data_IF_887023031323
#
_entry.id   IF_887023031323
#
_cell.length_a   1.000
_cell.length_b   1.000
_cell.length_c   1.000
_cell.angle_alpha   90.00
_cell.angle_beta   90.00
_cell.angle_gamma   90.00
#
_symmetry.space_group_name_H-M   'P 1'
#
loop_
_entity.id
_entity.type
_entity.pdbx_description
1 polymer ?
#
# COMPACT_ATOMS: atom_id res chain seq x y z
N UNK A 1 13.44 56.93 -30.67
CA UNK A 1 13.90 56.07 -31.63
C UNK A 1 12.98 55.74 -32.45
N UNK A 2 12.92 55.33 -33.70
CA UNK A 2 12.01 55.18 -34.96
C UNK A 2 12.18 53.21 -34.45
N UNK A 3 11.06 52.77 -34.39
CA UNK A 3 11.09 51.11 -33.92
C UNK A 3 11.12 50.62 -36.14
N UNK A 4 12.10 49.98 -36.21
CA UNK A 4 12.79 49.37 -37.51
C UNK A 4 11.25 48.45 -37.59
N UNK A 5 10.75 48.28 -38.87
CA UNK A 5 9.75 47.81 -39.26
C UNK A 5 10.18 46.19 -39.45
N UNK A 6 9.58 45.57 -38.26
CA UNK A 6 9.93 43.59 -38.64
C UNK A 6 8.72 43.41 -39.47
N UNK A 7 9.66 42.20 -40.34
CA UNK A 7 9.55 41.28 -41.47
C UNK A 7 7.81 40.21 -41.38
N UNK A 8 7.29 40.46 -42.16
CA UNK A 8 6.37 39.07 -42.28
C UNK A 8 6.33 37.91 -41.55
N UNK A 9 5.64 37.59 -40.92
CA UNK A 9 5.66 35.83 -40.31
C UNK A 9 5.13 35.15 -41.36
N UNK A 10 6.41 34.06 -41.59
CA UNK A 10 5.79 32.85 -42.62
C UNK A 10 5.14 31.88 -41.69
N UNK A 11 4.16 31.26 -42.25
CA UNK A 11 3.16 30.27 -41.64
C UNK A 11 2.50 29.33 -42.28
N UNK A 12 1.75 28.39 -41.70
CA UNK A 12 1.42 27.46 -42.69
C UNK A 12 -0.37 27.55 -42.24
N UNK A 13 -1.34 27.20 -42.82
CA UNK A 13 -2.66 27.27 -42.42
C UNK A 13 -2.94 26.52 -41.34
N UNK A 14 -1.99 25.42 -41.28
CA UNK A 14 -2.08 24.50 -40.20
C UNK A 14 -1.53 24.87 -39.15
N UNK A 15 -0.45 25.65 -38.69
CA UNK A 15 0.21 26.74 -37.55
C UNK A 15 -0.87 27.48 -36.88
N UNK A 16 -1.48 28.39 -37.80
CA UNK A 16 -2.49 29.03 -37.81
C UNK A 16 -3.79 28.62 -37.00
N UNK A 17 -4.71 27.84 -37.65
CA UNK A 17 -5.46 27.04 -36.85
C UNK A 17 -4.99 26.39 -35.62
N UNK A 18 -4.01 25.56 -35.19
CA UNK A 18 -3.47 25.24 -34.06
C UNK A 18 -2.76 26.49 -32.97
N UNK A 19 -2.49 27.82 -33.51
CA UNK A 19 -2.31 29.09 -32.57
C UNK A 19 -3.74 29.54 -31.94
N UNK A 20 -4.79 29.22 -32.87
CA UNK A 20 -6.19 29.86 -32.72
C UNK A 20 -6.96 28.71 -31.37
N UNK A 21 -6.73 27.81 -31.71
CA UNK A 21 -7.03 26.71 -30.64
C UNK A 21 -6.11 26.60 -29.66
N UNK A 22 -5.19 27.23 -29.64
CA UNK A 22 -4.70 27.61 -28.25
C UNK A 22 -4.98 28.68 -27.09
N UNK A 23 -5.02 29.86 -28.54
CA UNK A 23 -5.47 31.01 -28.15
C UNK A 23 -6.79 31.01 -27.35
N UNK A 24 -7.59 30.05 -27.64
CA UNK A 24 -9.25 29.64 -27.42
C UNK A 24 -9.36 28.94 -25.52
N UNK A 25 -8.11 28.76 -25.28
CA UNK A 25 -8.05 27.49 -24.47
C UNK A 25 -7.80 27.50 -23.05
N UNK A 26 -8.73 27.10 -22.13
CA UNK A 26 -8.70 27.79 -20.83
C UNK A 26 -7.68 26.61 -19.65
N UNK A 27 -7.47 25.88 -20.43
CA UNK A 27 -6.70 24.76 -19.78
C UNK A 27 -5.06 24.76 -20.49
N UNK A 28 -4.30 25.45 -21.11
CA UNK A 28 -3.33 26.16 -21.55
C UNK A 28 -2.83 27.17 -20.37
N UNK A 29 -1.17 26.93 -20.70
CA UNK A 29 -0.74 27.28 -19.90
C UNK A 29 -0.73 28.96 -20.33
N UNK A 30 -1.19 30.02 -19.61
CA UNK A 30 -1.21 31.50 -19.47
C UNK A 30 -0.08 32.23 -20.48
N UNK A 31 0.73 31.77 -20.65
CA UNK A 31 2.06 32.47 -21.57
C UNK A 31 1.81 31.52 -22.99
N UNK A 32 1.50 30.68 -23.21
CA UNK A 32 1.19 30.13 -24.29
C UNK A 32 0.07 30.63 -24.95
N UNK A 33 -0.95 31.14 -24.43
CA UNK A 33 -2.52 31.45 -24.81
C UNK A 33 -2.00 32.95 -25.23
N UNK A 34 -0.93 33.66 -24.28
CA UNK A 34 -0.87 34.81 -24.40
C UNK A 34 -0.24 35.00 -25.67
N UNK A 35 0.71 34.42 -26.02
CA UNK A 35 1.93 34.10 -27.17
C UNK A 35 0.60 33.93 -28.47
N UNK A 36 0.38 32.64 -28.18
CA UNK A 36 -0.31 32.79 -29.74
C UNK A 36 -1.68 33.88 -29.76
N UNK A 37 -1.91 34.82 -29.29
CA UNK A 37 -3.15 36.01 -29.62
C UNK A 37 -1.95 36.83 -29.87
N UNK A 38 -0.62 37.19 -29.78
CA UNK A 38 0.25 38.04 -29.81
C UNK A 38 0.80 37.66 -31.21
N UNK A 39 0.90 36.50 -31.91
CA UNK A 39 1.18 35.90 -32.89
C UNK A 39 0.02 36.24 -34.31
N UNK A 40 -1.35 35.37 -33.51
CA UNK A 40 -2.33 35.78 -35.06
C UNK A 40 -2.71 37.24 -35.05
N UNK A 41 -2.42 38.00 -33.96
CA UNK A 41 -2.50 39.23 -34.41
C UNK A 41 -2.03 40.33 -35.31
N UNK A 42 -0.25 39.98 -34.77
CA UNK A 42 0.92 40.24 -35.58
C UNK A 42 0.52 39.61 -36.96
N UNK A 43 0.40 37.86 -37.11
CA UNK A 43 -0.37 37.94 -38.65
C UNK A 43 -1.47 38.42 -39.63
N UNK A 44 -1.89 39.40 -38.86
CA UNK A 44 -3.57 39.83 -39.29
C UNK A 44 -2.81 41.60 -39.54
N UNK A 45 -1.63 41.22 -39.62
CA UNK A 45 -1.27 43.11 -39.66
C UNK A 45 -1.51 43.99 -38.36
N UNK A 46 -1.99 43.44 -37.47
CA UNK A 46 -2.46 44.26 -36.34
C UNK A 46 -1.56 45.40 -35.61
N UNK A 47 -1.53 46.64 -35.14
CA UNK A 47 -0.17 47.28 -34.75
C UNK A 47 -0.30 46.99 -33.92
N UNK A 48 1.80 46.97 -33.49
CA UNK A 48 1.96 46.65 -32.05
C UNK A 48 1.57 47.22 -31.14
N UNK A 49 0.71 48.67 -30.80
CA UNK A 49 0.22 49.00 -30.03
C UNK A 49 -1.42 48.80 -29.18
N UNK A 50 -2.08 48.03 -31.13
CA UNK A 50 -2.96 47.78 -30.37
C UNK A 50 -3.23 45.98 -29.86
N UNK A 51 -2.17 45.28 -30.42
CA UNK A 51 -1.46 44.37 -29.91
C UNK A 51 -0.90 44.40 -28.29
N UNK A 52 -0.19 45.04 -27.94
CA UNK A 52 -0.14 45.25 -26.69
C UNK A 52 -1.12 45.94 -25.38
N UNK A 53 -1.92 46.52 -26.03
CA UNK A 53 -3.12 46.77 -25.34
C UNK A 53 -4.02 45.35 -25.34
N UNK A 54 -4.04 44.64 -25.87
CA UNK A 54 -5.00 43.56 -26.01
C UNK A 54 -4.78 42.58 -25.09
N UNK A 55 -2.98 42.50 -25.23
CA UNK A 55 -2.42 40.69 -24.28
C UNK A 55 -2.37 41.95 -22.89
N UNK A 56 -2.45 42.92 -22.26
CA UNK A 56 -2.01 43.31 -21.17
C UNK A 56 -0.23 43.88 -21.24
N UNK A 57 0.41 44.08 -22.30
CA UNK A 57 1.69 43.70 -22.27
C UNK A 57 2.66 45.25 -22.73
N UNK A 58 4.02 45.18 -22.62
CA UNK A 58 4.47 46.29 -22.57
C UNK A 58 4.88 46.10 -24.48
N UNK A 59 4.90 47.53 -25.04
CA UNK A 59 5.31 47.24 -26.44
C UNK A 59 6.32 46.69 -27.09
N UNK A 60 7.53 46.57 -25.98
CA UNK A 60 8.70 46.00 -25.83
C UNK A 60 8.95 44.31 -26.11
N UNK A 61 7.98 44.27 -24.77
CA UNK A 61 7.46 42.82 -24.72
C UNK A 61 6.98 42.06 -25.43
N UNK A 62 6.08 42.78 -26.41
CA UNK A 62 5.36 42.38 -27.60
C UNK A 62 6.36 42.52 -28.65
N UNK A 63 7.27 43.28 -29.12
CA UNK A 63 8.12 43.39 -30.08
C UNK A 63 9.21 41.63 -29.76
N UNK A 64 9.51 41.79 -28.63
CA UNK A 64 10.71 40.34 -27.82
C UNK A 64 9.61 39.33 -28.58
N UNK A 65 8.58 39.16 -28.50
CA UNK A 65 7.80 37.85 -28.67
C UNK A 65 7.44 37.64 -30.02
N UNK A 66 7.56 38.96 -31.00
CA UNK A 66 7.62 39.12 -32.16
C UNK A 66 8.55 38.76 -32.85
N UNK A 67 10.00 39.27 -32.34
CA UNK A 67 11.27 38.89 -32.57
C UNK A 67 11.57 37.19 -32.80
N UNK A 68 10.99 36.94 -31.64
CA UNK A 68 11.20 35.45 -31.15
C UNK A 68 10.86 34.35 -32.31
N UNK A 69 9.41 34.57 -32.56
CA UNK A 69 8.48 33.78 -33.45
C UNK A 69 9.19 34.33 -34.71
N UNK A 70 9.46 35.57 -35.07
CA UNK A 70 10.47 35.58 -36.21
C UNK A 70 11.59 34.21 -36.53
N UNK A 71 12.08 34.31 -35.45
CA UNK A 71 13.55 33.77 -35.78
C UNK A 71 13.13 32.15 -35.49
N UNK A 72 12.17 31.75 -34.56
CA UNK A 72 12.07 29.72 -34.26
C UNK A 72 10.50 29.96 -34.83
N UNK A 73 9.91 30.52 -35.67
CA UNK A 73 8.44 29.77 -36.07
C UNK A 73 7.45 29.59 -35.15
N UNK A 74 6.38 29.85 -35.60
CA UNK A 74 4.66 30.28 -34.86
C UNK A 74 4.51 29.18 -33.53
N UNK A 75 4.85 27.46 -33.85
CA UNK A 75 4.75 26.72 -33.13
C UNK A 75 5.90 26.96 -31.94
N UNK A 76 7.15 26.97 -32.13
CA UNK A 76 8.03 26.89 -31.64
C UNK A 76 8.65 28.18 -30.39
N UNK A 77 8.06 29.06 -31.16
CA UNK A 77 8.47 30.31 -30.16
C UNK A 77 7.19 30.70 -29.18
N UNK A 78 6.03 29.81 -29.05
CA UNK A 78 5.20 29.59 -27.88
C UNK A 78 5.67 28.85 -26.17
N UNK A 79 6.83 27.84 -26.86
CA UNK A 79 8.13 27.50 -25.31
C UNK A 79 8.56 28.97 -24.65
N UNK A 80 9.12 28.52 -23.59
CA UNK A 80 10.17 29.47 -23.37
C UNK A 80 11.71 28.84 -23.95
N UNK A 81 11.97 29.47 -24.03
CA UNK A 81 13.64 29.17 -24.78
C UNK A 81 14.86 28.53 -24.08
N UNK A 82 14.73 27.60 -23.96
CA UNK A 82 16.19 26.66 -23.12
C UNK A 82 17.28 27.96 -22.75
N UNK A 83 17.86 27.65 -21.65
CA UNK A 83 19.35 28.08 -21.51
C UNK A 83 19.30 29.55 -20.68
N UNK A 84 18.04 30.23 -20.68
CA UNK A 84 17.83 31.20 -19.60
C UNK A 84 18.00 31.28 -18.18
N UNK A 85 17.97 29.98 -17.44
CA UNK A 85 18.10 29.80 -16.04
C UNK A 85 19.87 29.80 -15.74
N UNK A 86 20.05 30.67 -14.19
CA UNK A 86 21.88 29.86 -14.03
C UNK A 86 21.88 28.59 -14.65
N UNK A 87 22.87 28.29 -14.66
CA UNK A 87 23.19 27.55 -15.46
C UNK A 87 23.13 26.29 -13.35
N UNK A 88 22.94 25.32 -13.18
CA UNK A 88 22.59 24.62 -12.02
C UNK A 88 24.40 24.58 -11.31
N UNK A 89 24.26 25.08 -10.22
CA UNK A 89 25.33 24.64 -9.16
C UNK A 89 26.12 23.82 -9.26
N UNK A 90 25.01 22.56 -8.92
CA UNK A 90 24.96 21.22 -8.71
C UNK A 90 25.02 20.60 -10.03
N UNK A 91 26.61 19.68 -10.06
CA UNK A 91 26.33 18.90 -11.84
C UNK A 91 25.38 17.45 -11.44
N UNK A 92 25.66 17.03 -12.51
CA UNK A 92 24.71 15.18 -12.43
C UNK A 92 25.39 14.34 -12.07
N UNK A 93 26.93 14.38 -11.62
CA UNK A 93 27.65 13.67 -10.97
C UNK A 93 27.84 14.03 -9.73
N UNK A 94 27.39 15.24 -9.07
CA UNK A 94 27.15 15.43 -7.86
C UNK A 94 25.49 14.64 -7.47
N UNK A 95 25.00 15.02 -7.96
CA UNK A 95 23.18 14.40 -8.20
C UNK A 95 23.52 13.27 -8.04
N UNK A 96 24.19 12.35 -9.25
CA UNK A 96 24.67 10.68 -8.84
C UNK A 96 25.38 10.13 -7.92
N UNK A 97 26.54 10.67 -7.12
CA UNK A 97 26.95 10.67 -5.76
C UNK A 97 25.31 10.53 -4.91
N UNK A 98 24.67 11.44 -4.79
CA UNK A 98 23.58 11.47 -3.99
C UNK A 98 22.80 10.60 -3.95
N UNK A 99 22.17 9.95 -5.29
CA UNK A 99 21.87 9.04 -5.47
C UNK A 99 22.52 7.29 -5.39
N UNK A 100 23.61 7.44 -5.39
CA UNK A 100 24.76 5.99 -4.67
C UNK A 100 24.51 5.86 -3.75
N UNK A 101 24.76 6.80 -2.98
CA UNK A 101 24.82 7.11 -1.40
C UNK A 101 23.13 6.08 -0.95
N UNK A 102 22.25 7.07 -1.27
CA UNK A 102 20.58 6.80 -0.87
C UNK A 102 20.28 4.97 -0.95
N UNK A 103 21.31 4.57 -2.46
CA UNK A 103 21.18 3.22 -2.39
C UNK A 103 21.89 2.08 -1.91
N UNK A 104 22.89 2.76 -1.10
CA UNK A 104 23.54 2.54 -0.13
C UNK A 104 22.78 1.80 1.89
N UNK A 105 23.61 0.97 2.05
CA UNK A 105 23.05 1.08 3.55
C UNK A 105 24.12 1.77 4.53
N UNK A 106 22.85 2.58 5.41
CA UNK A 106 23.86 3.87 6.35
C UNK A 106 24.94 2.91 7.27
N UNK A 107 24.43 1.44 7.69
CA UNK A 107 25.42 0.64 8.07
C UNK A 107 26.54 1.01 7.76
N UNK A 108 27.24 0.88 6.38
CA UNK A 108 28.04 0.48 5.40
C UNK A 108 29.00 2.08 5.95
N UNK A 109 28.03 3.03 5.86
CA UNK A 109 28.73 4.51 6.92
C UNK A 109 28.56 4.50 8.14
N UNK A 110 28.88 3.62 8.99
CA UNK A 110 29.08 3.40 10.10
C UNK A 110 27.92 4.16 11.20
N UNK A 111 26.56 4.35 10.07
CA UNK A 111 25.28 4.67 10.95
C UNK A 111 24.85 3.22 11.50
N UNK A 112 24.06 3.64 13.34
CA UNK A 112 23.35 2.09 13.74
C UNK A 112 21.70 2.08 12.79
N UNK A 113 21.51 3.58 12.13
CA UNK A 113 20.57 2.93 11.22
C UNK A 113 20.27 2.13 10.37
N UNK A 114 19.43 1.38 9.88
CA UNK A 114 19.14 0.40 9.03
C UNK A 114 18.61 1.22 7.62
N UNK A 115 17.62 2.03 7.95
CA UNK A 115 17.60 2.61 6.63
C UNK A 115 17.53 4.36 6.63
N UNK A 116 18.20 5.43 5.43
CA UNK A 116 18.13 6.28 5.49
C UNK A 116 17.25 7.35 5.80
N UNK A 117 17.02 8.05 6.57
CA UNK A 117 16.08 9.43 6.62
C UNK A 117 17.08 10.42 5.73
N UNK A 118 16.03 11.26 5.18
CA UNK A 118 16.38 12.69 4.49
C UNK A 118 16.93 13.29 5.05
N UNK A 119 17.09 13.25 6.45
CA UNK A 119 17.63 14.16 7.49
C UNK A 119 19.21 13.94 7.66
N UNK A 120 19.40 12.27 7.90
CA UNK A 120 20.51 11.86 8.13
C UNK A 120 20.99 11.81 7.21
N UNK A 121 20.90 11.30 5.97
CA UNK A 121 21.45 11.15 4.29
C UNK A 121 21.95 12.92 4.14
N UNK A 122 20.87 13.83 4.24
CA UNK A 122 21.49 14.82 3.98
C UNK A 122 22.86 15.76 4.95
N UNK A 123 22.88 15.48 6.11
CA UNK A 123 23.55 15.30 7.24
C UNK A 123 25.09 14.53 6.73
N UNK A 124 24.92 13.78 6.38
CA UNK A 124 26.16 12.44 5.64
C UNK A 124 26.72 12.97 4.61
N UNK A 125 26.37 14.06 3.74
CA UNK A 125 26.44 14.34 2.89
C UNK A 125 27.70 15.50 3.04
N UNK A 126 26.54 16.47 4.02
CA UNK A 126 27.12 17.81 4.07
C UNK A 126 28.53 17.34 4.90
N UNK A 127 28.66 16.34 5.44
CA UNK A 127 30.38 15.99 6.10
C UNK A 127 31.11 15.52 5.84
N UNK A 128 31.20 14.61 4.53
CA UNK A 128 31.62 13.63 3.76
C UNK A 128 31.85 14.67 2.39
N UNK A 129 30.87 15.43 1.88
CA UNK A 129 30.98 15.54 0.29
C UNK A 129 32.15 16.12 -0.03
N UNK A 130 33.03 16.74 0.16
CA UNK A 130 34.31 17.63 0.50
C UNK A 130 35.37 16.24 0.22
N UNK A 131 35.39 15.72 1.28
CA UNK A 131 36.85 14.50 1.16
C UNK A 131 36.35 13.71 -0.09
N UNK A 132 35.25 13.39 -0.74
CA UNK A 132 34.71 12.06 -1.77
C UNK A 132 34.56 13.17 -2.84
N UNK A 133 35.08 14.16 -3.34
CA UNK A 133 35.24 15.55 -4.27
C UNK A 133 33.95 16.16 -4.99
N UNK A 134 33.12 16.34 -3.73
CA UNK A 134 31.59 16.76 -4.19
C UNK A 134 31.43 17.98 -3.34
N UNK A 135 32.64 19.00 -3.17
CA UNK A 135 32.34 20.45 -2.41
C UNK A 135 30.82 20.99 -2.70
N UNK A 136 30.57 20.83 -3.80
CA UNK A 136 29.24 22.15 -4.01
C UNK A 136 27.67 21.41 -3.27
N UNK A 137 28.00 19.58 -2.83
CA UNK A 137 27.29 19.48 -1.91
C UNK A 137 27.06 19.99 -0.59
N UNK A 138 28.04 20.92 -0.36
CA UNK A 138 28.28 21.12 1.58
C UNK A 138 26.87 22.12 2.27
N UNK A 139 26.31 22.85 0.82
CA UNK A 139 25.00 22.94 1.46
C UNK A 139 23.84 22.76 1.10
N UNK A 140 24.01 21.56 0.55
CA UNK A 140 22.69 20.57 -0.06
C UNK A 140 21.73 20.49 1.17
N UNK A 141 20.75 20.80 1.28
CA UNK A 141 19.54 20.88 2.34
C UNK A 141 18.51 19.81 1.99
N UNK A 142 18.08 19.10 3.11
CA UNK A 142 17.42 17.56 3.39
C UNK A 142 16.40 17.88 1.99
N UNK A 143 15.45 19.21 1.72
CA UNK A 143 14.33 19.18 0.74
C UNK A 143 14.80 19.40 -0.63
N UNK A 144 16.51 19.50 -0.92
CA UNK A 144 17.28 19.28 -2.10
C UNK A 144 17.52 18.28 -2.26
N UNK A 145 18.30 17.24 -1.37
CA UNK A 145 18.42 15.88 -1.50
C UNK A 145 16.91 14.97 -1.77
N UNK A 146 15.83 15.77 -1.24
CA UNK A 146 14.46 14.64 -1.08
C UNK A 146 13.93 14.96 -3.05
N UNK A 147 14.13 16.60 -3.27
CA UNK A 147 13.97 16.71 -4.79
C UNK A 147 14.99 15.78 -5.80
N UNK A 148 16.09 15.51 -5.44
CA UNK A 148 16.59 14.64 -6.71
C UNK A 148 16.35 13.60 -6.34
N UNK A 149 15.87 12.05 -5.48
CA UNK A 149 15.48 11.53 -5.12
C UNK A 149 13.96 11.11 -5.26
N UNK A 150 13.39 12.59 -5.47
CA UNK A 150 12.01 12.24 -5.88
C UNK A 150 11.42 12.37 -7.50
N UNK A 151 13.12 12.98 -8.71
CA UNK A 151 13.08 12.43 -9.55
C UNK A 151 13.67 11.47 -9.85
N UNK A 152 14.56 10.62 -9.41
CA UNK A 152 14.77 9.31 -9.58
C UNK A 152 13.77 7.96 -8.81
N UNK A 153 12.64 8.29 -8.45
CA UNK A 153 11.91 7.76 -8.19
C UNK A 153 12.36 7.08 -6.17
N UNK A 154 13.25 7.26 -6.22
CA UNK A 154 14.10 6.44 -4.34
C UNK A 154 13.33 7.34 -3.34
N UNK A 155 12.73 6.25 -2.92
CA UNK A 155 12.57 6.47 -1.52
C UNK A 155 12.95 5.76 0.03
N UNK A 156 14.79 5.83 0.06
CA UNK A 156 15.05 5.25 0.93
C UNK A 156 15.03 5.27 2.41
N UNK A 157 13.87 5.68 2.70
CA UNK A 157 13.57 5.62 4.29
C UNK A 157 12.21 4.72 4.49
N UNK A 158 11.70 3.89 3.64
CA UNK A 158 10.63 3.09 3.15
C UNK A 158 11.42 1.74 2.81
N UNK A 159 11.04 0.50 3.44
CA UNK A 159 10.81 -0.81 3.27
C UNK A 159 9.27 -1.52 2.09
N UNK A 160 9.80 -1.94 1.14
CA UNK A 160 8.59 -2.81 0.31
C UNK A 160 9.46 -4.81 1.28
N UNK A 161 8.46 -5.17 1.27
CA UNK A 161 8.16 -6.19 1.36
C UNK A 161 7.95 -7.03 0.54
N UNK A 162 9.18 -8.05 0.13
CA UNK A 162 8.64 -9.02 -1.06
C UNK A 162 8.78 -10.41 -0.57
N UNK A 163 8.11 -11.22 -0.83
CA UNK A 163 7.89 -12.47 -0.48
C UNK A 163 9.28 -13.41 -1.28
N UNK A 164 9.98 -13.67 -0.76
CA UNK A 164 11.01 -15.13 -1.22
C UNK A 164 10.41 -16.18 -0.96
N UNK A 165 10.49 -16.47 -2.40
CA UNK A 165 9.90 -18.17 -2.92
C UNK A 165 11.06 -19.37 -2.37
N UNK A 166 10.89 -19.74 -0.88
CA UNK A 166 11.50 -20.84 -0.06
C UNK A 166 10.95 -22.07 0.07
N UNK A 167 9.96 -21.95 -0.44
CA UNK A 167 9.17 -23.74 -0.65
C UNK A 167 9.28 -23.90 -1.99
N UNK A 168 10.19 -25.05 -2.12
CA UNK A 168 10.23 -25.62 -3.26
C UNK A 168 8.77 -26.24 -4.17
N UNK A 169 7.71 -26.09 -3.57
CA UNK A 169 6.37 -26.48 -3.99
C UNK A 169 5.32 -25.51 -3.69
N UNK A 170 5.78 -24.71 -3.52
CA UNK A 170 5.45 -23.09 -3.51
C UNK A 170 4.08 -23.28 -4.40
N UNK A 171 3.93 -22.90 -5.96
CA UNK A 171 3.17 -22.81 -6.74
C UNK A 171 2.42 -24.21 -6.60
N UNK A 172 2.44 -25.42 -6.60
CA UNK A 172 1.28 -26.17 -6.52
C UNK A 172 0.83 -26.48 -5.08
N UNK A 173 1.20 -25.76 -3.99
CA UNK A 173 0.20 -25.66 -2.60
C UNK A 173 -0.43 -24.53 -3.15
N UNK A 174 -0.13 -23.40 -3.43
CA UNK A 174 -1.04 -22.54 -3.59
C UNK A 174 -2.05 -22.77 -4.78
N UNK A 175 -1.92 -23.46 -5.79
CA UNK A 175 -2.62 -23.90 -6.62
C UNK A 175 -3.65 -24.72 -6.03
N UNK A 176 -3.33 -25.68 -5.09
CA UNK A 176 -3.98 -26.33 -4.10
C UNK A 176 -4.90 -25.57 -3.71
N UNK A 177 -4.24 -24.68 -2.84
CA UNK A 177 -5.88 -24.24 -1.92
C UNK A 177 -6.35 -23.00 -2.67
N UNK A 178 -5.72 -22.28 -3.72
CA UNK A 178 -6.58 -21.76 -4.99
C UNK A 178 -7.94 -22.26 -5.15
N UNK A 179 -7.34 -23.58 -5.51
CA UNK A 179 -8.68 -24.32 -6.13
C UNK A 179 -9.93 -24.69 -5.31
N UNK A 180 -9.38 -24.96 -3.90
CA UNK A 180 -10.21 -25.01 -2.74
C UNK A 180 -11.10 -23.98 -2.50
N UNK A 181 -10.41 -22.87 -3.03
CA UNK A 181 -11.18 -21.61 -2.58
C UNK A 181 -11.91 -21.07 -3.89
N UNK A 182 -11.96 -21.50 -5.27
CA UNK A 182 -12.65 -21.82 -6.56
C UNK A 182 -13.74 -22.66 -6.67
N UNK A 183 -13.64 -23.79 -5.87
CA UNK A 183 -14.87 -24.85 -5.93
C UNK A 183 -15.79 -24.22 -4.77
N UNK A 184 -15.66 -23.63 -3.36
CA UNK A 184 -16.23 -23.33 -2.48
C UNK A 184 -17.26 -21.96 -3.09
N UNK A 185 -16.57 -21.48 -3.94
CA UNK A 185 -17.01 -19.81 -4.24
C UNK A 185 -18.41 -20.44 -5.35
N UNK A 186 -17.70 -21.07 -6.34
CA UNK A 186 -18.48 -22.34 -7.11
C UNK A 186 -19.94 -22.70 -6.42
N UNK A 187 -19.61 -23.30 -5.51
CA UNK A 187 -20.78 -24.15 -4.65
C UNK A 187 -21.93 -23.21 -4.03
N UNK A 188 -21.39 -22.11 -3.28
CA UNK A 188 -21.98 -21.17 -2.53
C UNK A 188 -22.85 -20.07 -3.75
N UNK A 189 -22.27 -20.09 -5.34
CA UNK A 189 -22.82 -19.33 -6.33
C UNK A 189 -24.35 -20.51 -6.55
N UNK A 190 -24.24 -21.73 -6.70
CA UNK A 190 -24.85 -21.86 -7.25
C UNK A 190 -26.37 -22.87 -5.99
N UNK A 191 -25.88 -22.89 -5.01
CA UNK A 191 -26.55 -23.03 -4.12
C UNK A 191 -27.18 -21.65 -3.61
N UNK A 192 -27.18 -20.17 -3.75
CA UNK A 192 -27.81 -19.47 -3.55
C UNK A 192 -29.11 -18.86 -4.98
N UNK A 193 -29.35 -20.37 -5.69
CA UNK A 193 -30.45 -20.39 -6.03
C UNK A 193 -31.61 -21.78 -5.96
N UNK A 194 -31.35 -23.04 -5.50
CA UNK A 194 -31.63 -23.66 -5.12
C UNK A 194 -31.40 -24.18 -3.69
N UNK A 195 -32.83 -25.29 -3.18
CA UNK A 195 -32.43 -25.85 -2.03
C UNK A 195 -31.25 -26.65 -1.85
N UNK A 196 -30.80 -26.70 -0.34
CA UNK A 196 -29.74 -26.68 0.33
C UNK A 196 -29.48 -28.00 -0.54
N UNK A 197 -28.42 -28.89 -1.52
CA UNK A 197 -28.09 -29.97 -1.03
C UNK A 197 -27.61 -30.65 -0.45
N UNK A 198 -27.54 -32.23 -0.05
CA UNK A 198 -27.14 -32.91 0.60
C UNK A 198 -25.59 -32.67 0.48
N UNK A 199 -24.89 -31.82 1.32
CA UNK A 199 -23.62 -31.52 1.89
C UNK A 199 -23.27 -32.45 3.03
N UNK A 200 -22.10 -33.42 2.64
CA UNK A 200 -21.47 -34.52 3.14
C UNK A 200 -20.38 -33.81 3.70
N UNK A 201 -19.73 -32.64 3.67
CA UNK A 201 -18.10 -32.39 3.87
C UNK A 201 -18.63 -30.11 4.16
N UNK A 202 -17.71 -29.79 4.97
CA UNK A 202 -17.21 -28.68 4.89
C UNK A 202 -15.97 -28.16 4.52
N UNK A 203 -15.86 -26.55 4.47
CA UNK A 203 -14.26 -26.40 4.36
C UNK A 203 -14.22 -25.50 4.97
N UNK A 204 -12.89 -24.88 5.92
CA UNK A 204 -12.54 -24.45 7.05
C UNK A 204 -11.08 -23.66 6.95
N UNK A 205 -10.88 -22.27 7.09
CA UNK A 205 -9.82 -21.56 7.35
C UNK A 205 -9.17 -21.28 8.56
N UNK A 206 -8.33 -22.08 8.80
CA UNK A 206 -8.13 -22.22 10.78
C UNK A 206 -6.16 -21.37 10.71
N UNK A 207 -6.64 -20.83 12.06
CA UNK A 207 -5.24 -20.38 12.31
C UNK A 207 -5.02 -20.08 13.84
N UNK A 208 -4.15 -19.36 14.19
CA UNK A 208 -4.07 -18.86 15.79
C UNK A 208 -3.21 -17.49 15.52
N UNK A 209 -4.15 -16.80 16.54
CA UNK A 209 -4.03 -15.29 16.93
C UNK A 209 -3.16 -15.46 18.54
N UNK A 210 -2.10 -15.52 18.68
CA UNK A 210 -1.15 -15.38 19.93
C UNK A 210 -1.27 -14.22 20.48
N UNK A 211 -0.52 -13.96 21.45
CA UNK A 211 -0.75 -12.82 22.25
C UNK A 211 -1.41 -11.71 22.43
N UNK A 212 -2.55 -12.38 22.75
CA UNK A 212 -3.84 -11.24 23.03
C UNK A 212 -3.54 -10.72 24.50
N UNK A 213 -3.39 -9.47 24.97
CA UNK A 213 -3.15 -9.16 26.23
C UNK A 213 -4.30 -8.50 27.25
N UNK A 214 -4.48 -9.63 28.26
CA UNK A 214 -5.23 -8.74 29.25
C UNK A 214 -4.54 -7.81 29.95
N UNK A 215 -5.13 -6.63 29.63
CA UNK A 215 -4.63 -4.93 30.29
C UNK A 215 -5.61 -5.04 31.21
N UNK A 216 -5.13 -4.07 32.48
CA UNK A 216 -6.18 -3.56 33.62
C UNK A 216 -6.17 -2.08 33.36
N UNK A 217 -6.81 -1.05 33.73
CA UNK A 217 -6.20 0.00 34.17
C UNK A 217 -6.25 0.18 35.41
N UNK A 218 -5.16 0.96 36.04
CA UNK A 218 -5.00 1.28 37.48
C UNK A 218 -6.12 2.29 37.83
N UNK A 219 -6.68 3.66 37.03
CA UNK A 219 -7.08 4.43 37.82
C UNK A 219 -8.59 4.30 36.59
N UNK A 220 -9.80 4.44 37.11
CA UNK A 220 -10.91 4.52 36.45
C UNK A 220 -10.62 5.41 34.97
N UNK A 221 -11.30 4.80 34.06
CA UNK A 221 -11.87 5.44 32.84
C UNK A 221 -12.64 6.67 32.97
N UNK A 222 -12.33 7.65 32.37
CA UNK A 222 -13.15 8.73 31.91
C UNK A 222 -13.61 9.05 30.80
N UNK A 223 -15.25 8.65 31.13
CA UNK A 223 -15.82 8.91 29.68
C UNK A 223 -16.39 10.38 29.31
N UNK A 224 -16.81 10.64 28.36
CA UNK A 224 -16.82 11.79 27.40
C UNK A 224 -17.95 12.44 28.11
N UNK A 225 -17.56 13.78 28.22
CA UNK A 225 -19.04 14.62 28.51
C UNK A 225 -19.02 15.82 28.08
N UNK A 226 -20.48 15.93 27.52
CA UNK A 226 -20.76 16.92 26.43
C UNK A 226 -20.26 18.11 27.05
N UNK A 227 -19.43 19.34 26.11
CA UNK A 227 -18.97 20.55 26.33
C UNK A 227 -17.38 20.40 27.04
N UNK A 228 -17.01 19.57 28.05
CA UNK A 228 -15.68 19.50 28.18
C UNK A 228 -15.06 18.45 28.09
N UNK A 229 -15.23 16.98 27.77
CA UNK A 229 -14.07 16.47 27.16
C UNK A 229 -14.99 15.08 25.88
N UNK A 230 -14.62 15.61 24.61
CA UNK A 230 -14.49 14.70 23.65
C UNK A 230 -14.41 13.40 23.89
N UNK A 231 -13.22 13.32 24.37
CA UNK A 231 -12.31 11.49 23.94
C UNK A 231 -12.92 10.80 25.26
N UNK A 232 -12.77 9.38 25.18
CA UNK A 232 -12.59 8.88 26.56
C UNK A 232 -10.92 9.11 26.76
N UNK A 233 -11.01 9.58 28.24
CA UNK A 233 -9.83 9.17 29.00
C UNK A 233 -9.56 8.17 29.89
N UNK A 234 -8.05 8.09 29.84
CA UNK A 234 -7.16 6.70 30.35
C UNK A 234 -5.67 7.19 30.91
N UNK A 235 -5.58 6.70 32.21
CA UNK A 235 -4.57 6.80 32.49
C UNK A 235 -3.15 6.20 31.45
N UNK A 236 -2.18 6.85 31.88
CA UNK A 236 -0.81 5.84 31.06
C UNK A 236 -0.71 4.64 31.82
N UNK A 237 -0.45 4.71 32.96
CA UNK A 237 -0.64 3.07 34.13
C UNK A 237 -0.88 2.34 33.38
N UNK A 238 -0.89 0.99 33.32
CA UNK A 238 -1.56 -0.08 33.19
C UNK A 238 -0.98 -1.55 33.96
N UNK A 239 -1.93 -2.73 34.44
CA UNK A 239 -1.18 -3.64 34.93
C UNK A 239 -1.61 -4.67 33.64
N UNK A 240 -0.47 -5.60 33.39
CA UNK A 240 -0.62 -6.41 32.55
C UNK A 240 -0.85 -7.55 33.30
N UNK A 241 -1.97 -8.37 33.01
CA UNK A 241 -2.80 -9.78 33.52
C UNK A 241 -2.17 -11.03 32.92
N UNK A 242 -1.35 -10.77 31.85
CA UNK A 242 -0.78 -12.13 30.61
C UNK A 242 -1.41 -11.99 29.57
N UNK A 243 -1.48 -13.13 29.07
CA UNK A 243 -1.52 -13.01 27.50
C UNK A 243 -2.60 -14.49 27.39
N UNK A 244 -3.84 -14.48 26.23
CA UNK A 244 -4.42 -15.13 25.50
C UNK A 244 -4.09 -15.77 24.33
N UNK A 245 -4.61 -16.79 24.08
CA UNK A 245 -4.58 -17.47 22.22
C UNK A 245 -5.63 -17.78 22.05
N UNK A 246 -5.97 -17.42 20.92
CA UNK A 246 -7.26 -17.32 19.83
C UNK A 246 -7.18 -18.55 19.28
N UNK A 247 -7.02 -19.81 19.43
CA UNK A 247 -7.57 -20.79 18.14
C UNK A 247 -9.19 -20.33 17.33
N UNK A 248 -9.11 -19.89 16.05
CA UNK A 248 -9.96 -19.81 15.33
C UNK A 248 -10.14 -20.83 13.87
N UNK A 249 -11.41 -21.35 13.72
CA UNK A 249 -11.73 -21.46 11.97
C UNK A 249 -12.88 -20.50 11.79
N UNK A 250 -12.84 -20.12 10.68
CA UNK A 250 -14.14 -19.68 10.15
C UNK A 250 -14.37 -21.08 8.57
N UNK A 251 -15.97 -21.01 8.37
CA UNK A 251 -16.47 -21.41 7.50
C UNK A 251 -16.81 -20.95 6.24
N UNK A 252 -16.04 -21.69 5.26
CA UNK A 252 -16.15 -20.55 4.48
C UNK A 252 -17.31 -21.38 3.22
N UNK A 253 -18.23 -21.25 4.15
CA UNK A 253 -19.63 -21.49 2.94
C UNK A 253 -20.34 -20.54 3.81
N UNK A 254 -19.97 -20.14 5.27
CA UNK A 254 -21.25 -19.63 5.86
C UNK A 254 -20.53 -18.09 6.27
N UNK A 255 -19.53 -18.25 6.92
CA UNK A 255 -18.72 -17.26 7.39
C UNK A 255 -18.81 -17.45 8.50
N UNK A 256 -19.54 -18.66 9.32
CA UNK A 256 -19.37 -18.91 11.22
C UNK A 256 -17.74 -18.58 11.50
N UNK A 257 -17.49 -18.27 12.32
CA UNK A 257 -16.41 -18.53 13.74
C UNK A 257 -16.52 -19.40 14.59
N UNK A 258 -15.58 -20.52 14.80
CA UNK A 258 -15.91 -21.46 15.84
C UNK A 258 -14.44 -21.37 15.92
N UNK A 259 -14.81 -20.58 17.40
CA UNK A 259 -13.31 -20.35 18.75
C UNK A 259 -12.95 -21.19 19.26
N UNK A 260 -11.78 -21.68 19.83
CA UNK A 260 -11.03 -22.15 20.93
C UNK A 260 -10.05 -20.64 21.69
N UNK A 261 -10.26 -20.15 22.81
CA UNK A 261 -9.43 -19.17 23.76
C UNK A 261 -8.99 -20.10 24.70
N UNK A 262 -7.41 -20.12 24.65
CA UNK A 262 -6.57 -20.90 25.57
C UNK A 262 -5.78 -20.21 26.08
N UNK A 263 -4.76 -20.58 26.93
CA UNK A 263 -3.80 -20.33 27.54
C UNK A 263 -2.38 -20.18 26.84
N UNK A 264 -1.96 -20.69 25.49
CA UNK A 264 -1.25 -21.37 24.55
C UNK A 264 -2.19 -22.28 23.41
N UNK A 265 -0.86 -22.27 22.47
CA UNK A 265 -1.61 -22.94 20.87
C UNK A 265 -0.45 -23.61 20.47
N UNK A 266 -0.62 -24.65 22.10
CA UNK A 266 0.49 -26.00 21.31
C UNK A 266 -0.30 -26.72 20.36
N UNK A 267 0.38 -28.57 20.36
CA UNK A 267 -0.34 -29.30 19.90
C UNK A 267 -1.57 -29.82 20.56
N UNK A 268 -1.44 -30.07 22.07
CA UNK A 268 -2.94 -30.53 22.70
C UNK A 268 -4.05 -29.23 22.30
N UNK A 269 -3.80 -28.15 22.68
CA UNK A 269 -4.47 -27.19 22.41
C UNK A 269 -5.59 -27.06 21.28
N UNK A 270 -4.17 -27.77 20.16
CA UNK A 270 -4.70 -27.75 18.89
C UNK A 270 -5.61 -28.97 18.84
N UNK A 271 -5.58 -30.14 19.47
CA UNK A 271 -6.05 -31.36 19.43
C UNK A 271 -7.83 -30.94 19.70
N UNK A 272 -7.71 -30.28 21.14
CA UNK A 272 -8.85 -29.79 21.75
C UNK A 272 -9.64 -28.62 20.33
N UNK A 273 -9.48 -28.02 19.85
CA UNK A 273 -9.50 -27.42 18.75
C UNK A 273 -10.51 -28.14 17.60
N UNK A 274 -9.61 -29.13 16.96
CA UNK A 274 -10.35 -30.49 16.11
C UNK A 274 -11.32 -31.46 16.81
N UNK A 275 -10.90 -31.21 18.12
CA UNK A 275 -12.52 -31.97 18.89
C UNK A 275 -13.49 -31.47 18.88
N UNK A 276 -13.44 -29.84 18.94
CA UNK A 276 -14.51 -28.84 18.59
C UNK A 276 -14.85 -28.49 17.73
N UNK A 277 -14.20 -28.69 16.72
CA UNK A 277 -14.39 -28.44 15.48
C UNK A 277 -15.35 -29.81 15.27
N UNK A 278 -14.74 -30.85 15.33
CA UNK A 278 -15.89 -32.28 14.46
C UNK A 278 -17.08 -32.11 15.42
N UNK A 279 -17.29 -31.67 17.17
CA UNK A 279 -18.48 -31.96 17.46
C UNK A 279 -19.68 -30.26 16.95
N UNK A 280 -18.53 -29.75 16.10
CA UNK A 280 -19.75 -28.46 15.63
C UNK A 280 -20.39 -28.84 14.59
N UNK A 281 -19.88 -29.77 13.97
CA UNK A 281 -20.31 -30.21 12.27
C UNK A 281 -21.16 -31.82 12.49
N UNK A 282 -21.82 -32.12 11.60
CA UNK A 282 -22.49 -33.66 11.97
C UNK A 282 -21.68 -34.86 11.73
N UNK A 283 -21.71 -35.95 12.47
CA UNK A 283 -20.41 -37.11 12.46
C UNK A 283 -20.15 -37.42 11.40
N UNK A 284 -20.83 -37.77 10.32
CA UNK A 284 -20.47 -38.39 8.63
C UNK A 284 -20.02 -37.07 8.50
N UNK A 285 -19.48 -35.70 8.12
CA UNK A 285 -19.08 -34.64 8.00
C UNK A 285 -17.69 -34.80 7.83
N UNK A 286 -17.57 -34.84 6.45
CA UNK A 286 -15.92 -34.81 6.11
C UNK A 286 -15.28 -32.94 6.54
N UNK A 287 -14.20 -32.71 6.88
CA UNK A 287 -14.40 -31.38 7.64
C UNK A 287 -12.60 -31.15 7.00
N UNK A 288 -12.64 -30.29 5.96
CA UNK A 288 -11.51 -29.69 4.90
C UNK A 288 -10.86 -28.71 5.78
N UNK A 289 -9.38 -28.69 6.67
CA UNK A 289 -8.71 -27.45 7.11
C UNK A 289 -7.61 -26.80 6.05
N UNK A 290 -7.87 -25.68 5.71
CA UNK A 290 -6.81 -24.78 4.91
C UNK A 290 -6.05 -24.10 6.42
N UNK A 291 -4.85 -24.47 6.56
CA UNK A 291 -3.79 -24.14 7.49
C UNK A 291 -2.79 -24.12 7.81
N UNK A 292 -1.69 -23.23 7.94
CA UNK A 292 -0.47 -23.56 7.61
C UNK A 292 0.27 -24.94 8.11
N UNK A 293 1.50 -24.34 8.12
CA UNK A 293 3.24 -25.97 7.88
C UNK A 293 3.56 -25.42 9.85
N UNK A 294 2.33 -24.65 10.78
CA UNK A 294 3.04 -24.82 12.28
C UNK A 294 3.48 -25.84 12.70
N UNK A 295 4.66 -26.52 13.20
CA UNK A 295 5.04 -27.43 13.65
C UNK A 295 3.82 -28.53 14.67
N UNK A 296 2.78 -27.89 15.30
CA UNK A 296 1.74 -28.40 16.02
C UNK A 296 0.94 -28.97 14.98
N UNK A 297 0.58 -28.74 13.97
CA UNK A 297 -0.17 -29.35 13.27
C UNK A 297 0.35 -30.66 12.77
N UNK A 298 1.34 -31.12 12.41
CA UNK A 298 2.38 -32.52 12.23
C UNK A 298 2.97 -32.85 13.27
N UNK A 299 2.53 -32.07 14.44
CA UNK A 299 2.84 -33.09 15.70
C UNK A 299 2.44 -34.41 15.89
N UNK A 300 3.69 -35.60 16.51
CA UNK A 300 3.04 -36.96 16.84
C UNK A 300 1.76 -36.89 17.60
N UNK A 301 1.74 -36.08 18.35
CA UNK A 301 0.02 -36.42 19.21
C UNK A 301 -1.00 -35.80 18.45
N UNK A 302 -0.63 -34.87 17.41
CA UNK A 302 -1.94 -34.98 16.75
C UNK A 302 -1.91 -35.38 15.32
N UNK A 303 -0.88 -36.50 14.96
CA UNK A 303 -1.11 -37.60 13.81
C UNK A 303 -2.19 -38.44 14.54
N UNK A 304 -1.38 -38.75 16.36
CA UNK A 304 -1.84 -39.89 17.14
C UNK A 304 -4.17 -39.40 17.05
N UNK A 305 -3.87 -38.44 16.84
CA UNK A 305 -5.23 -38.08 17.22
C UNK A 305 -6.28 -37.96 15.69
N UNK A 306 -5.66 -37.58 14.64
CA UNK A 306 -6.34 -37.82 13.24
C UNK A 306 -6.57 -39.10 12.83
N UNK A 307 -5.50 -40.32 13.39
CA UNK A 307 -5.64 -41.59 13.42
C UNK A 307 -6.65 -42.46 14.00
N UNK A 308 -6.90 -41.67 15.06
CA UNK A 308 -8.06 -41.88 15.90
C UNK A 308 -9.50 -41.92 15.51
N UNK A 309 -9.27 -40.66 14.50
CA UNK A 309 -10.85 -40.09 13.55
C UNK A 309 -10.77 -40.42 12.27
N UNK A 310 -10.27 -41.20 11.82
CA UNK A 310 -10.05 -41.99 9.80
C UNK A 310 -10.88 -41.38 9.05
N UNK A 311 -10.78 -40.27 8.17
CA UNK A 311 -11.70 -39.63 7.25
C UNK A 311 -12.15 -38.53 7.77
N UNK A 312 -12.46 -37.59 8.70
CA UNK A 312 -12.81 -36.96 9.64
C UNK A 312 -12.64 -35.60 9.07
N UNK A 313 -10.98 -35.58 9.19
CA UNK A 313 -9.99 -34.38 8.56
C UNK A 313 -9.44 -34.63 7.25
N UNK A 314 -9.54 -33.42 6.59
CA UNK A 314 -8.73 -32.87 5.43
C UNK A 314 -7.74 -31.71 5.67
N UNK A 315 -6.44 -32.09 5.59
CA UNK A 315 -5.64 -31.02 5.34
C UNK A 315 -4.61 -30.47 4.21
N UNK A 316 -5.13 -29.09 4.01
CA UNK A 316 -4.91 -28.71 3.11
C UNK A 316 -4.06 -27.45 3.45
N UNK A 317 -2.44 -27.67 2.97
CA UNK A 317 -1.59 -26.60 3.83
C UNK A 317 -1.20 -25.40 2.66
N UNK A 318 -1.39 -24.48 3.69
CA UNK A 318 -0.68 -23.51 2.40
C UNK A 318 0.88 -23.13 2.16
N UNK A 319 1.87 -22.50 1.33
CA UNK A 319 2.84 -22.65 1.04
C UNK A 319 3.59 -22.27 2.43
N UNK A 320 4.63 -22.48 2.41
CA UNK A 320 5.70 -21.74 3.61
C UNK A 320 5.94 -20.35 3.00
N UNK A 321 5.65 -19.33 3.69
CA UNK A 321 5.61 -18.04 3.61
C UNK A 321 4.06 -17.27 2.97
N UNK A 322 3.59 -18.34 3.32
CA UNK A 322 1.83 -17.74 2.23
C UNK A 322 1.06 -17.45 3.12
N UNK A 323 0.99 -17.66 4.45
CA UNK A 323 0.23 -16.62 5.84
C UNK A 323 -1.34 -15.94 4.87
N UNK A 324 -0.93 -15.29 3.77
CA UNK A 324 -1.47 -14.32 3.20
C UNK A 324 -3.01 -15.09 2.45
N UNK A 325 -2.50 -16.35 2.10
CA UNK A 325 -3.39 -17.49 1.44
C UNK A 325 -4.73 -17.64 2.72
N UNK A 326 -4.27 -17.62 3.73
CA UNK A 326 -5.51 -18.18 4.97
C UNK A 326 -6.52 -16.62 5.19
N UNK A 327 -7.55 -17.37 4.74
CA UNK A 327 -8.59 -16.41 4.73
C UNK A 327 -8.94 -16.01 6.41
N UNK A 328 -8.41 -16.64 7.17
CA UNK A 328 -8.95 -16.36 8.69
C UNK A 328 -8.22 -15.03 8.99
N UNK A 329 -6.70 -14.63 8.64
CA UNK A 329 -6.47 -13.87 8.79
C UNK A 329 -6.98 -12.02 8.65
N UNK A 330 -7.91 -12.45 7.84
CA UNK A 330 -8.57 -11.36 7.60
C UNK A 330 -9.86 -11.29 8.85
N UNK A 331 -10.14 -11.88 8.95
CA UNK A 331 -11.12 -12.17 10.23
C UNK A 331 -10.28 -11.58 11.42
N UNK A 332 -9.16 -11.86 11.87
CA UNK A 332 -7.99 -11.47 13.12
C UNK A 332 -7.87 -10.27 12.66
N UNK A 333 -7.41 -9.48 11.65
CA UNK A 333 -7.09 -8.65 11.52
C UNK A 333 -8.90 -7.24 11.92
N UNK A 334 -10.08 -8.17 11.91
CA UNK A 334 -11.27 -7.41 11.82
C UNK A 334 -11.44 -7.10 13.72
N UNK A 335 -10.79 -8.00 14.33
CA UNK A 335 -11.64 -8.41 15.57
C UNK A 335 -10.12 -7.32 16.42
N UNK A 336 -9.16 -6.93 16.44
CA UNK A 336 -8.19 -6.82 16.36
C UNK A 336 -8.66 -5.15 16.24
N UNK A 337 -8.54 -4.74 15.18
CA UNK A 337 -9.75 -3.25 15.15
C UNK A 337 -10.74 -3.02 15.29
N UNK A 338 -11.71 -3.95 15.39
CA UNK A 338 -12.84 -3.54 16.34
C UNK A 338 -13.13 -3.35 17.83
N UNK A 339 -12.61 -4.68 18.38
CA UNK A 339 -12.25 -4.75 19.92
C UNK A 339 -11.24 -5.41 20.76
N UNK A 340 -10.34 -5.85 20.27
CA UNK A 340 -8.99 -6.05 21.09
C UNK A 340 -8.33 -5.26 21.08
N UNK A 341 -8.12 -4.06 19.82
CA UNK A 341 -7.01 -3.06 20.43
C UNK A 341 -7.55 -2.22 21.56
N UNK A 342 -8.27 -2.27 21.90
CA UNK A 342 -8.79 -1.27 22.68
C UNK A 342 -9.84 -1.81 24.18
N UNK A 343 -9.28 -2.76 24.34
CA UNK A 343 -10.20 -3.85 25.15
C UNK A 343 -9.72 -3.19 26.63
N UNK A 344 -10.06 -3.65 28.04
CA UNK A 344 -9.93 -3.44 29.09
C UNK A 344 -10.85 -4.31 29.91
N UNK A 345 -9.63 -5.09 30.78
CA UNK A 345 -10.11 -5.93 31.88
C UNK A 345 -9.61 -6.17 33.04
N UNK A 346 -10.35 -6.55 33.94
CA UNK A 346 -10.34 -6.83 35.56
C UNK A 346 -9.31 -7.92 35.45
N UNK A 347 -9.88 -9.20 34.56
CA UNK A 347 -8.80 -10.39 34.81
C UNK A 347 -8.44 -11.36 32.94
N UNK A 348 -8.16 -12.07 33.16
CA UNK A 348 -7.99 -13.00 31.83
C UNK A 348 -8.96 -13.68 31.47
N UNK A 349 -9.93 -14.27 32.85
CA UNK A 349 -11.43 -15.01 32.27
C UNK A 349 -12.19 -14.03 32.03
N UNK A 350 -12.23 -12.75 32.28
CA UNK A 350 -13.31 -11.71 31.89
C UNK A 350 -12.63 -11.71 30.10
N UNK A 351 -11.54 -11.74 29.71
CA UNK A 351 -10.56 -11.30 28.31
C UNK A 351 -10.93 -12.26 27.63
N UNK A 352 -11.12 -13.63 28.25
CA UNK A 352 -11.46 -14.80 27.74
C UNK A 352 -13.48 -14.68 27.28
N UNK A 353 -14.16 -14.78 27.98
CA UNK A 353 -15.18 -14.33 27.70
C UNK A 353 -15.61 -13.22 26.79
N UNK A 354 -15.09 -11.46 26.99
CA UNK A 354 -15.30 -10.96 26.33
C UNK A 354 -15.11 -10.93 24.37
N UNK A 355 -13.96 -11.96 24.34
CA UNK A 355 -13.98 -12.46 23.36
C UNK A 355 -14.71 -13.55 22.65
N UNK A 356 -15.31 -14.30 23.09
CA UNK A 356 -16.41 -15.33 22.72
C UNK A 356 -17.53 -14.76 22.76
N UNK A 357 -17.54 -13.62 23.77
CA UNK A 357 -19.10 -12.61 23.04
C UNK A 357 -19.09 -11.65 21.89
N UNK A 358 -17.63 -11.24 21.87
CA UNK A 358 -17.20 -10.80 20.63
C UNK A 358 -17.60 -11.60 19.34
N UNK A 359 -17.38 -12.33 19.16
CA UNK A 359 -17.30 -13.73 18.21
C UNK A 359 -18.47 -14.27 17.93
N UNK A 360 -19.65 -14.02 19.11
CA UNK A 360 -20.66 -14.65 19.39
C UNK A 360 -21.54 -13.23 18.41
N UNK A 361 -21.40 -11.92 18.90
CA UNK A 361 -21.95 -10.97 18.09
C UNK A 361 -21.85 -11.42 16.64
N UNK A 362 -20.40 -11.44 16.44
CA UNK A 362 -19.97 -11.49 15.07
C UNK A 362 -20.88 -12.68 14.22
N UNK A 363 -21.10 -13.99 14.53
CA UNK A 363 -21.97 -15.10 14.16
C UNK A 363 -23.39 -14.66 14.40
N UNK A 364 -23.86 -13.37 14.84
CA UNK A 364 -25.29 -13.38 14.76
C UNK A 364 -25.72 -13.01 13.42
N UNK A 365 -24.84 -11.95 12.32
CA UNK A 365 -24.79 -11.82 10.77
C UNK A 365 -23.13 -12.15 10.33
N UNK A 366 -23.22 -13.43 10.40
CA UNK A 366 -21.62 -13.61 9.57
C UNK A 366 -21.93 -13.41 8.15
N UNK A 367 -20.26 -13.04 8.54
CA UNK A 367 -19.82 -12.59 6.77
C UNK A 367 -18.80 -13.79 5.53
N UNK A 368 -19.42 -14.08 4.68
CA UNK A 368 -18.87 -15.32 3.50
C UNK A 368 -17.54 -14.11 3.02
N UNK A 369 -16.34 -14.31 3.35
CA UNK A 369 -15.46 -13.74 2.72
C UNK A 369 -15.23 -14.08 1.41
N UNK A 370 -14.48 -13.60 0.46
CA UNK A 370 -14.84 -13.93 -1.25
C UNK A 370 -13.52 -13.86 -1.20
N UNK A 371 -12.80 -14.58 -1.90
CA UNK A 371 -11.65 -14.53 -2.57
C UNK A 371 -11.71 -13.79 -3.79
N UNK A 372 -10.35 -12.81 -4.10
CA UNK A 372 -10.53 -11.74 -5.27
C UNK A 372 -9.41 -11.91 -5.78
N UNK A 373 -8.60 -12.39 -5.71
CA UNK A 373 -7.11 -12.98 -6.00
C UNK A 373 -7.41 -13.27 -7.64
N UNK A 374 -6.85 -13.38 -8.51
CA UNK A 374 -6.69 -13.51 -9.94
C UNK A 374 -5.31 -14.02 -10.46
N UNK A 375 -5.42 -15.48 -10.66
CA UNK A 375 -4.06 -16.59 -10.86
C UNK A 375 -3.09 -15.86 -12.48
N UNK A 376 -3.91 -14.73 -12.93
CA UNK A 376 -3.20 -14.81 -14.45
C UNK A 376 -2.09 -13.05 -14.14
N UNK A 377 -2.25 -12.77 -13.13
CA UNK A 377 -1.68 -11.37 -12.95
C UNK A 377 -0.03 -11.42 -12.42
N UNK A 378 -0.05 -12.72 -11.74
CA UNK A 378 1.74 -12.98 -11.34
C UNK A 378 2.66 -13.39 -12.12
N UNK A 379 2.40 -13.77 -13.97
CA UNK A 379 3.35 -13.70 -14.89
C UNK A 379 4.21 -12.83 -15.29
N UNK A 380 3.87 -11.62 -14.80
CA UNK A 380 4.00 -10.22 -15.39
C UNK A 380 5.41 -9.85 -14.78
N UNK A 381 5.36 -9.86 -13.29
CA UNK A 381 6.40 -9.03 -12.81
C UNK A 381 8.31 -10.05 -12.29
N UNK A 382 7.97 -11.16 -12.75
CA UNK A 382 9.01 -11.90 -12.24
C UNK A 382 10.14 -12.07 -13.34
N UNK A 383 10.16 -11.04 -14.42
CA UNK A 383 11.50 -11.03 -15.44
C UNK A 383 11.99 -9.89 -15.82
N UNK A 384 11.50 -8.71 -14.67
CA UNK A 384 12.31 -7.24 -14.89
C UNK A 384 13.04 -7.36 -14.05
N UNK A 385 13.46 -8.06 -12.42
CA UNK A 385 14.93 -7.90 -11.57
C UNK A 385 15.76 -8.88 -11.69
N UNK A 386 15.79 -9.46 -13.37
CA UNK A 386 17.18 -10.08 -13.48
C UNK A 386 17.92 -9.57 -14.55
N UNK A 387 18.63 -8.62 -14.34
CA UNK A 387 19.65 -7.55 -15.34
C UNK A 387 20.45 -6.80 -14.21
#
# INVERSE_FOLDING_TARGET
MAYKKRGELAYSQREREQLEKISRSKTQEFRKVQRSTIFLMYMDNKPVSEIAKTVGLSRESVYSNIDKVLAFGPIAALDDLSGRGVSAEISDEDKAWVVSLACSSPKDHGYANELWTYSLLSRHIKENCVAKGYPRLKNAGKSYVHGILDKEGIKPHKITYYLERRDNNFEEKMAQVLSVYKEIQITNTVESGQEMSERNHTTVSYDEKPGIQAIKNISAQLLPVPGSFKTVGRDYEYKRLGTLSLLAAIDLHNGTIIPLVENRHRSAEFIEFLKKLAGHYPQDWKIRIILDNHSSHRSKETMKYLESVPGKFEFVFTPTHGSWLNMIELFFSKISRSFLRQIRVESKDELKQRIYQGIDQINQEPVVFRWKYKMEEEKVETTEMST
#
